data_IF_868234752950
#
_entry.id   IF_868234752950
#
_cell.length_a   1.000
_cell.length_b   1.000
_cell.length_c   1.000
_cell.angle_alpha   90.00
_cell.angle_beta   90.00
_cell.angle_gamma   90.00
#
_symmetry.space_group_name_H-M   'P 1'
#
loop_
_entity.id
_entity.type
_entity.pdbx_description
1 polymer ?
#
# COMPACT_ATOMS: atom_id res chain seq x y z
N UNK A 1 12.65 -23.60 -12.24
CA UNK A 1 12.29 -22.78 -13.47
C UNK A 1 10.76 -21.94 -13.47
N UNK A 2 10.80 -20.69 -13.32
CA UNK A 2 9.52 -20.26 -13.52
C UNK A 2 9.41 -20.38 -14.98
N UNK A 3 8.39 -20.77 -15.19
CA UNK A 3 8.16 -20.40 -17.10
C UNK A 3 7.70 -18.83 -17.69
N UNK A 4 8.16 -18.66 -18.82
CA UNK A 4 7.87 -17.19 -19.00
C UNK A 4 6.86 -16.53 -18.88
N UNK A 5 5.51 -17.42 -19.46
CA UNK A 5 4.57 -17.50 -19.14
C UNK A 5 3.96 -17.07 -17.81
N UNK A 6 4.28 -17.99 -16.59
CA UNK A 6 3.69 -17.40 -15.24
C UNK A 6 4.50 -16.03 -14.82
N UNK A 7 6.02 -16.13 -15.16
CA UNK A 7 6.68 -14.11 -15.27
C UNK A 7 6.12 -13.79 -15.53
N UNK A 8 5.44 -13.28 -17.09
CA UNK A 8 4.73 -12.22 -17.72
C UNK A 8 2.89 -12.17 -16.63
N UNK A 9 2.68 -13.13 -15.99
CA UNK A 9 1.55 -13.24 -15.30
C UNK A 9 1.52 -12.62 -14.36
N UNK A 10 2.59 -13.22 -13.74
CA UNK A 10 2.87 -12.59 -12.30
C UNK A 10 3.09 -10.91 -12.32
N UNK A 11 3.77 -10.45 -13.55
CA UNK A 11 3.98 -8.84 -13.83
C UNK A 11 2.79 -7.90 -13.64
N UNK A 12 2.10 -8.25 -14.79
CA UNK A 12 1.12 -8.13 -15.13
C UNK A 12 -0.16 -7.74 -13.78
N UNK A 13 -0.22 -8.87 -13.15
CA UNK A 13 -0.60 -9.01 -11.52
C UNK A 13 -0.25 -7.79 -10.66
N UNK A 14 1.23 -7.69 -10.35
CA UNK A 14 2.10 -6.99 -9.76
C UNK A 14 1.61 -5.55 -10.55
N UNK A 15 1.64 -4.99 -11.45
CA UNK A 15 1.54 -3.90 -12.01
C UNK A 15 -0.12 -3.55 -11.69
N UNK A 16 -0.97 -4.50 -12.22
CA UNK A 16 -2.56 -4.33 -11.53
C UNK A 16 -2.69 -3.75 -10.62
N UNK A 17 -1.58 -4.41 -9.21
CA UNK A 17 -2.24 -4.56 -7.87
C UNK A 17 -1.53 -3.11 -7.49
N UNK A 18 -0.56 -2.50 -7.71
CA UNK A 18 0.07 -0.99 -8.14
C UNK A 18 -0.52 -0.10 -7.77
N UNK A 19 -1.67 -0.53 -9.08
CA UNK A 19 -2.48 0.99 -9.85
C UNK A 19 -3.36 0.69 -8.47
N UNK A 20 -4.15 -0.46 -8.35
CA UNK A 20 -5.12 -0.46 -7.53
C UNK A 20 -4.63 0.41 -5.84
N UNK A 21 -3.97 0.14 -5.74
CA UNK A 21 -3.28 0.59 -4.36
C UNK A 21 -3.09 1.89 -4.09
N UNK A 22 -2.39 2.56 -5.65
CA UNK A 22 -2.56 3.95 -6.18
C UNK A 22 -3.66 4.60 -5.85
N UNK A 23 -5.10 3.65 -6.29
CA UNK A 23 -6.02 4.50 -6.44
C UNK A 23 -6.51 4.92 -5.38
N UNK A 24 -6.12 3.74 -4.06
CA UNK A 24 -6.23 3.38 -2.53
C UNK A 24 -6.51 4.40 -1.60
N UNK A 25 -5.09 5.74 -2.54
CA UNK A 25 -4.74 6.85 -1.95
C UNK A 25 -5.57 7.83 -1.74
N UNK A 26 -6.22 7.97 -2.86
CA UNK A 26 -7.91 8.86 -3.00
C UNK A 26 -8.81 8.36 -1.62
N UNK A 27 -8.52 7.43 -1.47
CA UNK A 27 -9.73 6.92 -0.07
C UNK A 27 -8.96 6.75 1.25
N UNK A 28 -7.72 7.53 1.18
CA UNK A 28 -7.23 7.47 2.49
C UNK A 28 -6.27 6.44 3.16
N UNK A 29 -6.18 5.54 1.96
CA UNK A 29 -5.71 3.94 2.42
C UNK A 29 -4.47 4.24 2.41
N UNK A 30 -3.18 3.17 3.12
CA UNK A 30 -1.43 3.87 3.42
C UNK A 30 -1.34 2.38 1.88
N UNK A 31 -2.01 3.33 0.91
CA UNK A 31 -1.74 2.39 -0.52
C UNK A 31 -0.11 2.54 -0.97
N UNK A 32 0.67 3.41 -0.76
CA UNK A 32 1.99 3.10 -0.57
C UNK A 32 2.59 1.89 -0.03
N UNK A 33 2.05 1.71 0.81
CA UNK A 33 2.63 0.31 1.98
C UNK A 33 2.45 -0.98 1.31
N UNK A 34 1.14 -0.82 0.10
CA UNK A 34 0.41 -1.73 -0.08
C UNK A 34 1.45 -2.14 -1.41
N UNK A 35 1.89 -0.97 -2.08
CA UNK A 35 2.94 -1.12 -3.60
C UNK A 35 4.23 -1.87 -2.63
N UNK A 36 4.87 -1.22 -1.33
CA UNK A 36 5.74 -2.33 -0.90
C UNK A 36 6.04 -3.89 -0.57
N UNK A 37 4.66 -4.14 -0.32
CA UNK A 37 4.32 -5.25 0.07
C UNK A 37 3.93 -6.09 -1.26
N UNK A 38 3.38 -5.99 -2.20
CA UNK A 38 3.62 -6.33 -3.33
C UNK A 38 4.50 -6.52 -4.02
N UNK A 39 5.90 -5.71 -4.60
CA UNK A 39 6.93 -5.54 -4.60
C UNK A 39 7.35 -6.64 -3.53
N UNK A 40 7.48 -7.19 -2.53
CA UNK A 40 8.24 -7.41 -1.52
C UNK A 40 7.55 -9.16 -1.95
N UNK A 41 6.50 -9.66 -2.08
CA UNK A 41 6.05 -11.03 -2.08
C UNK A 41 6.36 -11.25 -3.69
N UNK A 42 6.16 -10.42 -4.41
CA UNK A 42 6.90 -10.64 -6.01
C UNK A 42 8.36 -11.21 -6.35
N UNK A 43 9.57 -9.92 -5.69
CA UNK A 43 10.22 -10.18 -5.41
C UNK A 43 10.81 -11.75 -5.12
N UNK A 44 10.10 -12.01 -3.47
CA UNK A 44 10.24 -12.91 -2.69
C UNK A 44 9.97 -14.30 -4.04
N UNK A 45 8.97 -14.08 -4.44
CA UNK A 45 8.48 -15.51 -5.18
C UNK A 45 9.31 -16.28 -6.28
N UNK A 46 9.56 -14.73 -7.22
CA UNK A 46 10.91 -14.52 -8.09
C UNK A 46 12.60 -14.77 -7.34
N UNK A 47 12.54 -15.36 -6.24
CA UNK A 47 13.75 -15.23 -5.70
C UNK A 47 14.94 -14.18 -6.05
N UNK A 48 14.08 -12.97 -5.77
CA UNK A 48 14.67 -11.49 -5.99
C UNK A 48 15.49 -11.04 -7.44
N UNK A 49 14.92 -12.18 -8.36
CA UNK A 49 15.68 -11.87 -10.05
C UNK A 49 15.12 -10.86 -10.45
N UNK A 50 14.12 -10.59 -10.45
CA UNK A 50 13.15 -8.91 -11.05
C UNK A 50 13.00 -7.70 -10.28
N UNK A 51 12.92 -8.03 -8.99
CA UNK A 51 12.71 -7.23 -7.92
C UNK A 51 13.40 -7.43 -7.27
N UNK A 52 14.75 -6.61 -6.97
CA UNK A 52 15.68 -6.87 -5.53
C UNK A 52 15.09 -6.04 -4.67
N UNK A 53 16.01 -6.75 -3.49
CA UNK A 53 16.04 -6.08 -1.72
C UNK A 53 16.26 -4.63 -2.34
N UNK A 54 17.23 -3.99 -2.88
CA UNK A 54 17.36 -2.70 -3.17
C UNK A 54 15.85 -1.78 -3.93
N UNK A 55 15.50 -2.61 -4.93
CA UNK A 55 13.66 -1.86 -4.81
C UNK A 55 13.16 -1.84 -3.90
N UNK A 56 13.04 -2.67 -3.25
CA UNK A 56 12.37 -2.68 -2.21
C UNK A 56 12.61 -1.34 -0.69
N UNK A 57 14.02 -1.56 -0.85
CA UNK A 57 14.30 -0.64 -0.15
C UNK A 57 13.66 0.77 -0.67
N UNK A 58 14.54 0.81 -1.69
CA UNK A 58 13.77 2.52 -2.47
C UNK A 58 12.25 2.79 -2.23
N UNK A 59 11.56 1.47 -2.67
CA UNK A 59 10.04 1.71 -2.49
C UNK A 59 9.87 1.74 -1.27
N UNK A 60 10.20 0.88 -0.10
CA UNK A 60 9.73 1.53 1.38
C UNK A 60 10.15 2.79 1.78
N UNK A 61 11.37 3.31 1.33
CA UNK A 61 12.21 4.48 1.60
C UNK A 61 10.67 5.98 0.93
N UNK A 62 10.34 5.35 -0.05
CA UNK A 62 9.52 6.79 -0.75
C UNK A 62 8.12 6.41 -0.34
N UNK A 63 7.83 5.18 0.37
CA UNK A 63 6.59 5.36 0.62
C UNK A 63 6.35 5.55 2.66
N UNK A 64 7.26 6.35 3.05
CA UNK A 64 7.05 6.42 4.39
C UNK A 64 7.55 7.83 4.08
N UNK A 65 7.98 8.56 3.06
CA UNK A 65 7.94 10.04 2.87
C UNK A 65 6.31 10.45 1.98
N UNK A 66 6.04 9.52 1.20
CA UNK A 66 4.97 10.03 0.39
C UNK A 66 3.54 9.80 1.60
N UNK A 67 3.59 8.75 2.81
CA UNK A 67 2.56 8.48 3.88
C UNK A 67 3.16 9.95 4.24
N UNK A 68 3.86 10.36 5.03
CA UNK A 68 4.28 11.65 5.92
C UNK A 68 3.44 12.63 5.52
N UNK A 69 3.97 13.06 4.11
CA UNK A 69 3.30 13.97 3.45
C UNK A 69 1.63 14.00 2.91
N UNK A 70 0.92 12.77 2.61
CA UNK A 70 -0.07 12.52 2.62
C UNK A 70 -1.07 13.25 3.77
N UNK A 71 -0.34 12.40 5.17
CA UNK A 71 -0.73 12.69 6.59
C UNK A 71 -0.71 14.14 7.02
N UNK A 72 0.60 15.31 6.86
CA UNK A 72 0.59 16.30 6.97
C UNK A 72 -0.29 17.14 6.31
N UNK A 73 -0.65 16.75 4.85
CA UNK A 73 -1.53 17.49 4.05
C UNK A 73 -2.74 16.94 4.38
N UNK A 74 -3.44 16.14 4.76
CA UNK A 74 -4.50 15.58 5.61
C UNK A 74 -4.90 16.25 6.52
N UNK A 75 -3.88 16.60 7.29
CA UNK A 75 -4.32 17.46 8.93
C UNK A 75 -4.33 18.47 8.59
N UNK A 76 -3.30 19.28 7.64
CA UNK A 76 -3.74 20.76 7.42
C UNK A 76 -4.78 21.03 6.52
N UNK A 77 -5.76 20.43 6.00
CA UNK A 77 -7.05 20.36 5.46
C UNK A 77 -8.12 20.93 6.62
N UNK A 78 -7.98 19.82 7.73
CA UNK A 78 -9.21 19.90 8.75
C UNK A 78 -8.65 20.83 9.90
N UNK A 79 -9.60 21.38 10.39
CA UNK A 79 -9.53 23.07 10.81
C UNK A 79 -9.52 22.66 12.71
N UNK A 80 -7.96 22.08 13.08
CA UNK A 80 -7.36 22.03 14.17
C UNK A 80 -7.37 21.09 15.11
N UNK A 81 -8.14 19.65 14.35
CA UNK A 81 -8.33 18.66 14.99
C UNK A 81 -6.95 17.14 15.12
N UNK A 82 -6.02 17.66 15.53
CA UNK A 82 -5.19 16.83 14.96
C UNK A 82 -5.12 15.14 15.71
N UNK A 83 -5.31 14.28 15.05
CA UNK A 83 -5.62 12.90 15.97
C UNK A 83 -4.31 12.79 16.73
N UNK A 84 -4.99 12.04 18.08
CA UNK A 84 -3.27 11.24 18.74
C UNK A 84 -2.60 10.58 17.69
N UNK A 85 -1.36 10.82 18.31
CA UNK A 85 -0.53 9.90 18.02
C UNK A 85 -0.66 8.10 17.82
N UNK A 86 -1.88 7.80 18.75
CA UNK A 86 -2.42 6.23 19.07
C UNK A 86 -3.80 6.24 18.13
N UNK A 87 -4.23 7.38 17.71
CA UNK A 87 -5.42 7.44 17.02
C UNK A 87 -5.08 7.46 15.49
N UNK A 88 -3.77 7.45 15.34
CA UNK A 88 -3.25 7.73 13.49
C UNK A 88 -2.30 6.55 13.73
N UNK A 89 -1.82 5.70 13.83
CA UNK A 89 -0.99 4.15 14.24
C UNK A 89 -2.91 3.29 14.24
N UNK A 90 -3.70 3.14 15.21
CA UNK A 90 -5.19 2.68 15.09
C UNK A 90 -5.29 2.58 13.63
N UNK A 91 -5.79 3.86 13.34
CA UNK A 91 -6.37 4.38 11.75
C UNK A 91 -5.52 3.34 10.60
N UNK A 92 -4.27 3.45 10.83
CA UNK A 92 -2.78 3.04 9.69
C UNK A 92 -3.36 1.61 10.25
N UNK A 93 -3.27 0.98 11.31
CA UNK A 93 -3.91 -0.51 11.48
C UNK A 93 -4.81 -1.11 11.50
N UNK A 94 -5.72 -0.04 11.44
CA UNK A 94 -7.24 -0.48 10.57
C UNK A 94 -7.05 -0.36 9.53
N UNK A 95 -6.92 0.44 8.86
CA UNK A 95 -6.45 0.59 7.65
C UNK A 95 -5.45 -0.48 6.50
N UNK A 96 -4.94 -1.08 7.25
CA UNK A 96 -4.13 -2.30 6.49
C UNK A 96 -4.94 -3.18 6.82
N UNK A 97 -5.68 -3.56 8.39
CA UNK A 97 -6.35 -5.09 7.81
C UNK A 97 -7.92 -4.80 7.68
N UNK A 98 -8.45 -4.16 7.70
CA UNK A 98 -9.60 -3.26 6.84
C UNK A 98 -9.37 -3.93 5.59
N UNK A 99 -8.14 -3.03 4.71
CA UNK A 99 -8.16 -3.01 3.11
C UNK A 99 -7.38 -4.40 2.90
N UNK A 100 -6.55 -5.11 3.64
CA UNK A 100 -6.42 -6.50 3.43
C UNK A 100 -7.79 -7.73 3.22
N UNK A 101 -8.36 -6.94 4.38
CA UNK A 101 -9.31 -7.74 5.06
C UNK A 101 -10.75 -8.07 3.68
N UNK A 102 -11.17 -6.63 3.70
CA UNK A 102 -11.82 -5.58 2.45
C UNK A 102 -11.87 -6.03 0.95
N UNK A 103 -10.33 -6.08 1.04
CA UNK A 103 -10.01 -6.19 -0.54
C UNK A 103 -10.18 -7.20 -1.93
N UNK A 104 -10.64 -8.28 -0.96
CA UNK A 104 -10.82 -9.54 -1.60
C UNK A 104 -12.63 -9.19 -1.95
N UNK A 105 -13.48 -8.40 -1.29
CA UNK A 105 -14.84 -9.10 -1.10
C UNK A 105 -15.87 -7.17 -1.81
N UNK A 106 -14.92 -5.98 -1.92
CA UNK A 106 -15.47 -4.91 -1.29
C UNK A 106 -14.68 -3.50 -2.17
N UNK A 107 -13.83 -3.78 -3.16
CA UNK A 107 -12.77 -2.83 -4.06
C UNK A 107 -12.63 -1.78 -2.74
N UNK A 108 -12.34 -1.84 -1.72
CA UNK A 108 -12.11 -0.50 -0.91
C UNK A 108 -13.27 0.31 0.36
N UNK A 109 -14.23 -0.46 -0.26
CA UNK A 109 -15.22 0.27 1.14
C UNK A 109 -15.51 -0.38 2.20
N UNK A 110 -14.77 -0.92 2.55
CA UNK A 110 -13.88 -1.64 4.23
C UNK A 110 -13.58 -0.23 4.80
N UNK A 111 -12.83 0.89 4.10
CA UNK A 111 -12.03 1.98 5.00
C UNK A 111 -13.21 3.03 5.59
N UNK A 112 -14.26 3.10 5.25
CA UNK A 112 -15.37 4.08 5.98
C UNK A 112 -15.40 3.82 6.92
N UNK A 113 -15.42 3.12 8.32
CA UNK A 113 -15.60 3.14 9.63
C UNK A 113 -13.97 3.18 10.14
N UNK A 114 -13.46 4.91 9.93
CA UNK A 114 -12.32 5.21 10.28
C UNK A 114 -11.75 6.33 9.43
N UNK A 115 -12.30 6.85 8.66
CA UNK A 115 -11.99 8.09 8.11
C UNK A 115 -12.58 8.98 9.25
#
# INVERSE_FOLDING_TARGET
MIDATLHVLGLVVLVLFCLAALASLVLGLPGTFLIVLAAAVYGWAGGFATVGLSTIGWLLALALVAEAVEFIAGAAGHGGQRPSRRVAVAAIAGAMVGGIAAAPILFGLGSLPGA
#
